data_IF_303648306396
#
_entry.id   IF_303648306396
#
_cell.length_a   1.000
_cell.length_b   1.000
_cell.length_c   1.000
_cell.angle_alpha   90.00
_cell.angle_beta   90.00
_cell.angle_gamma   90.00
#
_symmetry.space_group_name_H-M   'P 1'
#
loop_
_entity.id
_entity.type
_entity.pdbx_description
1 polymer ?
#
# COMPACT_ATOMS: atom_id res chain seq x y z
N UNK A 1 18.11 13.22 6.91
CA UNK A 1 18.51 11.71 6.37
C UNK A 1 17.31 11.75 5.93
N UNK A 2 17.00 11.21 4.65
CA UNK A 2 15.81 10.46 4.25
C UNK A 2 15.49 8.80 5.14
N UNK A 3 14.32 8.63 5.19
CA UNK A 3 13.89 7.34 6.14
C UNK A 3 14.15 5.85 4.75
N UNK A 4 13.69 4.32 5.30
CA UNK A 4 14.20 3.87 4.61
C UNK A 4 13.22 3.81 3.19
N UNK A 5 12.87 3.18 2.40
CA UNK A 5 12.10 3.17 0.74
C UNK A 5 11.50 2.01 1.43
N UNK A 6 9.99 1.97 1.62
CA UNK A 6 8.97 1.14 1.81
C UNK A 6 7.77 1.18 1.11
N UNK A 7 7.22 -0.48 0.50
CA UNK A 7 6.19 -0.55 -0.58
C UNK A 7 5.37 -1.41 -0.21
N UNK A 8 4.24 -1.66 -0.30
CA UNK A 8 2.72 -2.63 0.59
C UNK A 8 2.31 -3.13 -1.13
N UNK A 9 1.90 -4.23 -0.66
CA UNK A 9 1.17 -5.01 -1.89
C UNK A 9 -0.11 -5.39 -0.83
N UNK A 10 -1.75 -4.84 -1.34
CA UNK A 10 -2.44 -5.20 -0.75
C UNK A 10 -3.65 -5.86 -1.57
N UNK A 11 -4.12 -7.32 -1.34
CA UNK A 11 -4.85 -8.02 -1.94
C UNK A 11 -6.42 -8.14 -1.75
N UNK A 12 -7.12 -8.03 -2.15
CA UNK A 12 -8.98 -7.97 -2.31
C UNK A 12 -9.79 -9.18 -2.60
N UNK A 13 -10.82 -9.43 -1.84
CA UNK A 13 -11.51 -10.64 -2.21
C UNK A 13 -11.89 -10.64 -3.16
N UNK A 14 -11.54 -11.67 -4.33
CA UNK A 14 -11.80 -12.07 -5.49
C UNK A 14 -13.36 -12.38 -5.59
N UNK A 15 -14.14 -11.04 -6.20
CA UNK A 15 -15.77 -10.86 -5.89
C UNK A 15 -16.73 -10.30 -7.29
N UNK A 16 -17.73 -11.11 -7.33
CA UNK A 16 -18.36 -10.20 -8.53
C UNK A 16 -19.40 -9.78 -8.06
N UNK A 17 -20.54 -9.02 -8.94
CA UNK A 17 -21.95 -8.35 -9.21
C UNK A 17 -21.89 -7.59 -7.85
N UNK A 18 -22.92 -7.99 -6.87
CA UNK A 18 -23.04 -7.47 -5.76
C UNK A 18 -21.81 -6.48 -4.59
N UNK A 19 -20.97 -7.99 -4.60
CA UNK A 19 -20.16 -7.76 -3.94
C UNK A 19 -19.00 -7.17 -3.94
N UNK A 20 -18.85 -7.16 -5.56
CA UNK A 20 -17.96 -6.53 -6.45
C UNK A 20 -18.12 -4.42 -5.64
N UNK A 21 -19.43 -4.22 -6.22
CA UNK A 21 -20.06 -2.75 -6.15
C UNK A 21 -19.75 -2.77 -4.43
N UNK A 22 -19.87 -3.30 -3.57
CA UNK A 22 -19.90 -3.38 -2.18
C UNK A 22 -18.59 -3.08 -2.03
N UNK A 23 -17.58 -3.37 -2.33
CA UNK A 23 -16.31 -3.29 -2.19
C UNK A 23 -15.68 -2.09 -2.84
N UNK A 24 -15.86 -1.66 -4.04
CA UNK A 24 -15.58 -0.47 -4.43
C UNK A 24 -16.12 0.59 -3.77
N UNK A 25 -17.00 0.49 -3.66
CA UNK A 25 -17.84 1.43 -2.80
C UNK A 25 -17.06 1.74 -0.96
N UNK A 26 -17.01 0.76 -0.40
CA UNK A 26 -15.97 0.66 1.00
C UNK A 26 -14.54 1.32 0.38
N UNK A 27 -14.08 1.47 -1.12
CA UNK A 27 -12.45 1.85 -0.94
C UNK A 27 -13.34 3.02 -2.14
N UNK A 28 -13.88 3.77 -2.17
CA UNK A 28 -14.23 4.94 -2.77
C UNK A 28 -13.45 6.16 -2.68
N UNK A 29 -12.79 6.12 -1.20
CA UNK A 29 -12.39 7.07 -0.78
C UNK A 29 -10.52 7.00 -0.97
N UNK A 30 -10.15 5.57 -1.21
CA UNK A 30 -8.98 5.04 -0.92
C UNK A 30 -7.87 5.72 -2.93
N UNK A 31 -8.06 6.78 -2.82
CA UNK A 31 -7.88 7.45 -4.28
C UNK A 31 -5.79 7.50 -4.09
N UNK A 32 -5.44 8.41 -5.03
CA UNK A 32 -4.13 9.22 -4.87
C UNK A 32 -3.97 9.59 -3.27
N UNK A 33 -3.15 8.91 -2.92
CA UNK A 33 -2.48 9.08 -1.27
C UNK A 33 -2.18 10.59 -1.03
N UNK A 34 -0.94 10.87 -2.12
CA UNK A 34 -0.53 12.13 -1.78
C UNK A 34 -1.96 13.75 -2.24
N UNK A 35 -2.95 13.40 -2.57
CA UNK A 35 -3.75 13.63 -2.56
C UNK A 35 -5.13 14.04 -1.42
N UNK A 36 -4.34 13.12 -0.08
CA UNK A 36 -5.14 13.27 1.51
C UNK A 36 -4.41 13.91 2.10
N UNK A 37 -5.06 14.11 3.35
CA UNK A 37 -4.46 14.96 4.47
C UNK A 37 -3.80 13.63 5.33
N UNK A 38 -2.60 14.22 5.98
CA UNK A 38 -2.56 12.92 6.51
C UNK A 38 -3.16 12.11 7.55
N UNK A 39 -4.84 12.69 8.18
CA UNK A 39 -5.68 12.56 9.04
C UNK A 39 -6.31 11.80 8.12
N UNK A 40 -6.62 12.18 7.01
CA UNK A 40 -7.54 11.38 6.11
C UNK A 40 -6.91 9.56 5.45
N UNK A 41 -5.65 10.15 5.73
CA UNK A 41 -4.83 8.59 5.35
C UNK A 41 -4.94 7.95 6.29
N UNK A 42 -4.73 8.07 7.35
CA UNK A 42 -5.04 6.99 8.82
C UNK A 42 -5.98 6.82 8.47
N UNK A 43 -7.36 7.32 8.48
CA UNK A 43 -9.17 6.81 8.24
C UNK A 43 -9.27 5.57 7.14
N UNK A 44 -8.25 6.06 5.91
CA UNK A 44 -8.45 4.95 5.04
C UNK A 44 -7.50 3.70 4.78
N UNK A 45 -6.56 3.50 5.85
CA UNK A 45 -6.16 2.90 6.04
C UNK A 45 -6.65 1.71 6.89
N UNK A 46 -7.59 2.09 7.31
CA UNK A 46 -8.78 1.30 8.46
C UNK A 46 -9.31 0.68 7.58
N UNK A 47 -10.08 1.07 6.53
CA UNK A 47 -11.16 0.89 5.29
C UNK A 47 -10.23 -0.32 4.56
N UNK A 48 -9.13 -0.21 4.49
CA UNK A 48 -8.32 -0.82 3.23
C UNK A 48 -8.52 -2.42 4.11
N UNK A 49 -7.61 -2.37 5.68
CA UNK A 49 -7.08 -3.49 6.32
C UNK A 49 -8.27 -4.33 6.68
N UNK A 50 -9.09 -3.75 6.83
CA UNK A 50 -10.73 -4.02 7.33
C UNK A 50 -11.31 -4.75 5.30
N UNK A 51 -10.76 -4.63 4.69
CA UNK A 51 -11.20 -4.90 3.15
C UNK A 51 -10.53 -6.06 2.41
N UNK A 52 -9.39 -6.05 2.64
CA UNK A 52 -7.98 -6.92 2.17
C UNK A 52 -8.00 -8.21 2.74
N UNK A 53 -7.71 -9.53 2.07
CA UNK A 53 -7.81 -10.80 2.26
C UNK A 53 -6.53 -10.57 2.51
N UNK A 54 -5.21 -9.88 2.40
CA UNK A 54 -3.93 -9.96 2.69
C UNK A 54 -3.20 -8.33 2.20
N UNK A 55 -2.24 -8.30 3.42
CA UNK A 55 -1.02 -7.34 3.01
C UNK A 55 -0.41 -7.22 3.49
N UNK A 56 0.82 -7.25 2.92
CA UNK A 56 2.29 -7.16 2.56
C UNK A 56 3.03 -5.89 3.02
N UNK A 57 3.98 -5.62 3.45
CA UNK A 57 4.87 -4.47 3.59
C UNK A 57 6.57 -4.90 3.46
N UNK A 58 6.89 -4.56 2.05
CA UNK A 58 8.56 -4.62 2.07
C UNK A 58 8.49 -3.41 2.50
N UNK A 59 10.57 -3.52 2.98
CA UNK A 59 11.07 -2.43 3.76
C UNK A 59 12.39 -2.55 3.05
N UNK A 60 13.30 -1.84 2.70
CA UNK A 60 14.87 -1.35 2.15
C UNK A 60 15.19 -0.24 3.12
N UNK A 61 15.90 -0.87 3.61
CA UNK A 61 16.70 0.17 5.00
C UNK A 61 17.88 1.28 4.05
N UNK A 62 18.17 2.03 4.67
CA UNK A 62 19.04 3.10 3.89
C UNK A 62 20.22 3.13 3.39
N UNK A 63 20.91 2.27 4.36
CA UNK A 63 22.11 1.70 3.98
C UNK A 63 22.25 0.31 2.56
N UNK A 64 21.27 -0.54 2.40
CA UNK A 64 20.83 -1.12 1.69
C UNK A 64 20.52 -0.05 0.06
N UNK A 65 19.44 0.53 0.54
CA UNK A 65 18.80 1.70 -0.96
C UNK A 65 20.42 2.20 -1.28
N UNK A 66 21.22 2.97 -0.72
CA UNK A 66 22.28 3.67 -0.54
C UNK A 66 23.46 3.11 -1.39
N UNK A 67 23.33 1.07 -0.76
CA UNK A 67 24.22 0.66 -1.93
C UNK A 67 23.93 -0.25 -3.37
N UNK A 68 22.46 0.11 -3.60
CA UNK A 68 21.50 -0.73 -4.54
C UNK A 68 20.90 0.39 -5.75
N UNK A 69 20.97 1.68 -4.97
CA UNK A 69 20.17 2.77 -5.71
C UNK A 69 18.79 2.72 -5.67
N UNK A 70 17.54 3.79 -6.05
CA UNK A 70 17.10 3.96 -6.10
C UNK A 70 15.31 2.86 -7.02
N UNK A 71 16.23 2.55 -7.80
CA UNK A 71 15.39 1.58 -9.19
C UNK A 71 15.30 0.08 -8.59
N UNK A 72 16.69 -0.26 -8.43
CA UNK A 72 16.83 -2.02 -7.51
C UNK A 72 15.90 -1.82 -5.86
N UNK A 73 16.24 -0.74 -5.48
CA UNK A 73 15.72 -0.88 -4.15
C UNK A 73 13.96 -1.14 -4.03
N UNK A 74 13.33 -0.11 -5.27
CA UNK A 74 12.18 0.17 -5.43
C UNK A 74 11.94 -1.54 -5.75
N UNK A 75 12.62 -2.40 -6.68
CA UNK A 75 11.62 -3.66 -7.11
C UNK A 75 11.88 -4.64 -5.86
N UNK A 76 12.72 -4.38 -5.05
CA UNK A 76 13.10 -5.10 -3.88
C UNK A 76 12.32 -5.11 -2.77
N UNK A 77 12.06 -3.62 -2.55
CA UNK A 77 10.53 -3.16 -1.62
C UNK A 77 9.29 -3.80 -1.82
N UNK A 78 8.89 -4.11 -3.72
CA UNK A 78 8.02 -4.91 -3.77
C UNK A 78 8.04 -6.10 -4.12
N UNK A 79 9.25 -6.93 -4.05
CA UNK A 79 9.14 -8.39 -3.79
C UNK A 79 9.20 -8.64 -2.69
N UNK A 80 9.54 -7.69 -1.29
CA UNK A 80 9.29 -8.07 -0.09
C UNK A 80 7.67 -8.13 0.35
N UNK A 81 7.18 -7.14 -0.62
CA UNK A 81 5.37 -6.74 0.09
C UNK A 81 4.89 -7.95 -0.73
#
# INVERSE_FOLDING_TARGET
MAGPLVAAAVVFPACEGWALRRLKSALAGVRDSKLLTPERRVEVLATIEQSAVAIGVGVVPVDELDAVGLGPANRIAMERA
#
